data_IF_462256844433
#
_entry.id   IF_462256844433
#
_cell.length_a   1.000
_cell.length_b   1.000
_cell.length_c   1.000
_cell.angle_alpha   90.00
_cell.angle_beta   90.00
_cell.angle_gamma   90.00
#
_symmetry.space_group_name_H-M   'P 1'
#
loop_
_entity.id
_entity.type
_entity.pdbx_description
1 polymer ?
#
# COMPACT_ATOMS: atom_id res chain seq x y z
N UNK A 1 -4.36 -27.00 19.99
CA UNK A 1 -5.70 -27.88 19.39
C UNK A 1 -5.72 -27.21 17.29
N UNK A 2 -5.63 -27.57 16.62
CA UNK A 2 -5.59 -27.05 15.52
C UNK A 2 -7.32 -26.91 15.63
N UNK A 3 -7.58 -25.76 15.04
CA UNK A 3 -9.29 -25.26 15.40
C UNK A 3 -10.17 -25.63 13.99
N UNK A 4 -10.52 -27.01 14.46
CA UNK A 4 -11.68 -27.14 13.26
C UNK A 4 -12.75 -26.57 13.67
N UNK A 5 -13.35 -25.63 12.27
CA UNK A 5 -14.52 -24.76 12.84
C UNK A 5 -15.81 -25.77 11.60
N UNK A 6 -16.33 -26.03 12.35
CA UNK A 6 -18.07 -26.57 12.32
C UNK A 6 -19.02 -26.04 12.03
N UNK A 7 -19.64 -26.04 10.84
CA UNK A 7 -20.67 -24.88 9.98
C UNK A 7 -22.02 -25.85 9.99
N UNK A 8 -23.05 -25.42 10.48
CA UNK A 8 -24.57 -26.21 9.62
C UNK A 8 -25.33 -25.37 8.80
N UNK A 9 -25.35 -25.85 7.56
CA UNK A 9 -26.15 -25.42 6.26
C UNK A 9 -27.36 -24.69 6.32
N UNK A 10 -27.36 -23.59 6.89
CA UNK A 10 -29.00 -23.10 6.61
C UNK A 10 -30.17 -23.07 5.41
N UNK A 11 -31.41 -23.07 5.56
CA UNK A 11 -32.22 -23.21 4.45
C UNK A 11 -31.56 -22.63 3.54
N UNK A 12 -32.00 -21.22 3.79
CA UNK A 12 -31.73 -20.41 3.02
C UNK A 12 -30.54 -20.25 2.05
N UNK A 13 -29.50 -21.30 2.24
CA UNK A 13 -27.87 -21.04 1.94
C UNK A 13 -27.97 -22.53 0.57
N UNK A 14 -29.03 -23.09 0.86
CA UNK A 14 -28.94 -24.27 -0.13
C UNK A 14 -28.90 -24.20 -1.55
N UNK A 15 -28.04 -24.87 -2.48
CA UNK A 15 -27.82 -24.26 -3.59
C UNK A 15 -26.36 -23.94 -3.78
N UNK A 16 -25.72 -22.96 -2.79
CA UNK A 16 -24.72 -22.36 -3.33
C UNK A 16 -23.60 -22.94 -3.22
N UNK A 17 -22.29 -22.83 -3.82
CA UNK A 17 -21.20 -23.69 -4.08
C UNK A 17 -20.99 -23.32 -2.69
N UNK A 18 -19.71 -24.29 -2.16
CA UNK A 18 -19.21 -24.40 -1.35
C UNK A 18 -17.77 -23.35 -1.03
N UNK A 19 -17.08 -23.47 -2.37
CA UNK A 19 -16.14 -22.06 -1.76
C UNK A 19 -16.59 -20.66 -2.09
N UNK A 20 -17.74 -20.32 -2.34
CA UNK A 20 -18.79 -19.43 -2.15
C UNK A 20 -19.33 -19.17 -0.68
N UNK A 21 -19.87 -20.42 -0.15
CA UNK A 21 -20.66 -20.68 1.27
C UNK A 21 -19.72 -20.12 2.28
N UNK A 22 -18.65 -20.81 2.13
CA UNK A 22 -17.70 -20.87 2.75
C UNK A 22 -17.07 -19.32 3.54
N UNK A 23 -16.56 -18.73 1.77
CA UNK A 23 -15.78 -17.51 1.73
C UNK A 23 -17.30 -16.37 2.49
N UNK A 24 -18.19 -17.07 2.69
CA UNK A 24 -19.58 -15.74 3.08
C UNK A 24 -19.33 -16.10 4.84
N UNK A 25 -19.05 -16.65 5.05
CA UNK A 25 -19.03 -17.05 6.68
C UNK A 25 -17.58 -15.83 7.54
N UNK A 26 -17.87 -15.49 8.59
CA UNK A 26 -17.24 -14.35 9.40
C UNK A 26 -15.79 -15.06 9.55
N UNK A 27 -16.10 -16.48 9.76
CA UNK A 27 -14.85 -17.53 10.59
C UNK A 27 -14.10 -18.38 9.75
N UNK A 28 -14.62 -18.03 8.45
CA UNK A 28 -13.49 -18.33 7.07
C UNK A 28 -12.89 -17.66 6.38
N UNK A 29 -11.42 -17.77 5.88
CA UNK A 29 -11.08 -16.90 4.94
C UNK A 29 -11.70 -16.65 3.97
N UNK A 30 -10.86 -16.16 3.09
CA UNK A 30 -11.58 -15.23 1.52
C UNK A 30 -11.52 -16.57 1.09
N UNK A 31 -12.90 -16.04 0.06
CA UNK A 31 -13.80 -16.86 -0.87
C UNK A 31 -12.21 -17.92 -1.91
N UNK A 32 -11.31 -17.29 -2.58
CA UNK A 32 -9.94 -17.95 -2.93
C UNK A 32 -9.25 -18.81 -2.07
N UNK A 33 -9.20 -18.47 -0.66
CA UNK A 33 -8.49 -18.96 0.22
C UNK A 33 -9.17 -20.48 0.47
N UNK A 34 -10.96 -20.56 0.67
CA UNK A 34 -11.41 -21.56 1.04
C UNK A 34 -11.45 -22.60 -0.48
N UNK A 35 -11.66 -21.52 -1.19
CA UNK A 35 -11.26 -22.71 -2.76
C UNK A 35 -9.98 -23.48 -2.68
N UNK A 36 -9.16 -23.07 -1.98
CA UNK A 36 -7.52 -23.80 -1.77
C UNK A 36 -7.89 -24.95 -0.89
N UNK A 37 -8.38 -24.61 0.44
CA UNK A 37 -9.02 -25.28 1.12
C UNK A 37 -9.71 -26.79 1.05
N UNK A 38 -10.61 -26.53 0.03
CA UNK A 38 -11.33 -27.41 -0.27
C UNK A 38 -10.36 -28.49 -1.38
N UNK A 39 -9.83 -27.72 -2.31
CA UNK A 39 -8.70 -28.55 -3.37
C UNK A 39 -7.89 -29.34 -2.68
N UNK A 40 -7.22 -28.70 -1.68
CA UNK A 40 -6.27 -29.23 -0.45
C UNK A 40 -6.94 -30.61 0.05
N UNK A 41 -8.37 -30.77 0.65
CA UNK A 41 -9.23 -31.34 1.34
C UNK A 41 -9.21 -31.54 2.50
N UNK A 42 -9.12 -30.36 3.11
CA UNK A 42 -9.43 -29.74 4.30
C UNK A 42 -10.72 -29.32 4.64
N UNK A 43 -11.55 -29.63 3.82
CA UNK A 43 -13.08 -29.72 4.29
C UNK A 43 -13.55 -30.55 4.15
N UNK A 44 -14.77 -30.94 4.81
CA UNK A 44 -15.47 -32.25 4.68
C UNK A 44 -17.11 -32.13 4.88
N UNK A 45 -17.86 -32.09 4.01
CA UNK A 45 -18.94 -32.22 4.30
C UNK A 45 -20.03 -33.37 4.18
N UNK A 46 -20.58 -33.60 5.77
CA UNK A 46 -20.98 -34.76 6.59
C UNK A 46 -19.86 -35.65 6.81
N UNK A 47 -18.71 -35.21 6.94
CA UNK A 47 -17.59 -36.29 7.32
C UNK A 47 -16.69 -37.21 6.47
N UNK A 48 -17.32 -36.76 4.74
CA UNK A 48 -16.59 -37.24 4.18
C UNK A 48 -15.68 -35.67 3.35
N UNK A 49 -14.30 -36.08 2.47
CA UNK A 49 -13.72 -35.10 2.00
C UNK A 49 -14.29 -34.59 0.97
N UNK A 50 -14.64 -33.18 0.92
CA UNK A 50 -14.74 -32.72 -0.49
C UNK A 50 -14.01 -32.12 -1.43
N UNK A 51 -13.39 -32.34 -2.43
CA UNK A 51 -12.49 -31.76 -3.17
C UNK A 51 -13.35 -30.71 -4.26
N UNK A 52 -14.63 -30.70 -4.23
CA UNK A 52 -15.02 -29.79 -5.78
C UNK A 52 -15.28 -28.74 -4.73
N UNK A 53 -14.80 -27.93 -5.45
CA UNK A 53 -14.96 -26.26 -4.70
C UNK A 53 -16.49 -25.90 -5.39
N UNK A 54 -17.09 -26.65 -6.60
CA UNK A 54 -18.41 -26.42 -6.95
C UNK A 54 -19.50 -27.22 -6.32
N UNK A 55 -19.56 -28.27 -5.33
CA UNK A 55 -20.26 -29.07 -4.24
C UNK A 55 -21.20 -27.50 -4.17
N UNK A 56 -22.40 -27.73 -4.24
CA UNK A 56 -23.83 -27.56 -4.24
C UNK A 56 -24.39 -27.52 -2.54
N UNK A 57 -24.13 -27.45 -1.72
CA UNK A 57 -24.61 -27.08 -0.37
C UNK A 57 -25.63 -27.37 -0.13
N UNK A 58 -26.54 -28.25 0.57
CA UNK A 58 -27.73 -28.80 1.29
C UNK A 58 -28.00 -28.25 2.18
N UNK A 59 -28.93 -27.81 2.67
CA UNK A 59 -29.69 -27.40 3.71
C UNK A 59 -29.60 -28.97 4.82
N UNK A 60 -29.22 -28.60 5.91
CA UNK A 60 -28.54 -29.57 6.80
C UNK A 60 -27.13 -30.11 6.39
N UNK A 61 -26.31 -29.84 5.91
CA UNK A 61 -25.22 -30.25 5.63
C UNK A 61 -23.99 -29.92 6.70
N UNK A 62 -23.32 -30.67 7.52
CA UNK A 62 -22.65 -30.54 8.16
C UNK A 62 -21.30 -30.29 7.75
N UNK A 63 -20.49 -28.71 7.78
CA UNK A 63 -19.27 -28.69 6.89
C UNK A 63 -18.25 -29.20 7.90
N UNK A 64 -17.03 -29.30 8.22
CA UNK A 64 -16.09 -29.37 8.96
C UNK A 64 -15.18 -28.72 7.87
N UNK A 65 -14.12 -27.69 8.39
CA UNK A 65 -12.98 -26.96 7.54
C UNK A 65 -11.61 -27.33 8.46
N UNK A 66 -10.66 -27.61 8.17
CA UNK A 66 -9.86 -28.26 8.69
C UNK A 66 -8.85 -26.70 8.11
N UNK A 67 -9.19 -25.86 9.04
CA UNK A 67 -8.39 -24.14 8.89
C UNK A 67 -7.32 -24.74 9.25
N UNK A 68 -6.05 -24.94 8.09
CA UNK A 68 -4.37 -25.09 8.37
C UNK A 68 -4.26 -24.21 9.63
N UNK A 69 -3.17 -24.87 10.63
CA UNK A 69 -3.00 -23.65 11.24
C UNK A 69 -2.15 -22.90 10.65
N UNK A 70 -2.95 -21.37 10.45
CA UNK A 70 -2.68 -20.54 10.15
C UNK A 70 -0.93 -20.55 10.97
N UNK A 71 0.26 -20.65 10.27
CA UNK A 71 1.45 -20.05 10.39
C UNK A 71 0.85 -18.47 10.49
N UNK A 72 -0.26 -18.33 11.86
CA UNK A 72 -0.07 -16.85 12.00
C UNK A 72 1.18 -16.52 12.08
N UNK A 73 1.07 -15.49 11.51
CA UNK A 73 1.75 -14.75 11.49
C UNK A 73 1.76 -14.08 12.88
N UNK A 74 1.28 -14.30 14.17
CA UNK A 74 0.60 -14.40 15.18
C UNK A 74 1.87 -15.03 15.99
N UNK A 75 3.26 -15.03 16.08
CA UNK A 75 4.33 -14.51 16.83
C UNK A 75 4.44 -13.05 16.54
N UNK A 76 4.56 -12.20 18.06
CA UNK A 76 4.54 -11.39 18.38
C UNK A 76 5.50 -10.55 17.68
N UNK A 77 5.59 -9.47 17.12
CA UNK A 77 6.94 -9.37 15.82
C UNK A 77 7.99 -9.41 16.91
N UNK A 78 9.28 -9.66 16.54
CA UNK A 78 10.55 -9.96 16.88
C UNK A 78 11.27 -8.59 16.59
N UNK A 79 11.57 -7.69 17.74
CA UNK A 79 12.30 -6.57 17.38
C UNK A 79 13.70 -7.33 16.57
N UNK A 80 13.69 -6.21 16.06
CA UNK A 80 15.25 -6.53 15.00
C UNK A 80 16.18 -4.67 14.88
N UNK A 81 17.04 -4.87 14.69
CA UNK A 81 18.16 -3.70 15.13
C UNK A 81 18.43 -3.20 13.22
N UNK A 82 16.83 -2.62 12.87
CA UNK A 82 16.79 -2.03 11.33
C UNK A 82 16.62 -0.87 11.78
N UNK A 83 17.85 0.34 11.11
CA UNK A 83 17.94 1.43 11.57
C UNK A 83 16.79 2.13 10.66
N UNK A 84 15.97 3.13 11.64
CA UNK A 84 15.18 4.26 11.59
C UNK A 84 15.72 5.70 11.16
N UNK A 85 15.38 6.20 9.96
CA UNK A 85 15.13 7.75 9.74
C UNK A 85 14.15 8.58 10.79
N UNK A 86 14.12 9.04 12.12
CA UNK A 86 13.77 9.99 12.29
C UNK A 86 13.64 11.15 12.01
N UNK A 87 12.51 11.96 11.69
CA UNK A 87 12.24 12.75 11.42
C UNK A 87 11.55 13.96 12.65
N UNK A 88 10.49 13.49 13.17
CA UNK A 88 9.97 13.69 14.47
C UNK A 88 9.73 12.19 15.54
N UNK A 89 9.61 12.57 16.85
CA UNK A 89 9.27 11.69 17.86
C UNK A 89 9.54 12.89 18.69
N UNK A 90 8.32 12.31 19.46
CA UNK A 90 7.61 12.65 20.82
C UNK A 90 7.24 11.38 21.54
N UNK A 91 6.58 11.19 22.73
CA UNK A 91 6.13 10.27 23.71
C UNK A 91 4.83 9.62 23.26
N UNK A 92 4.37 10.28 21.71
CA UNK A 92 2.78 9.58 21.50
C UNK A 92 3.75 9.24 20.03
N UNK A 93 3.92 9.90 19.43
CA UNK A 93 3.94 9.50 17.65
C UNK A 93 5.63 9.69 17.52
N UNK A 94 6.26 9.02 16.16
CA UNK A 94 6.88 9.02 15.44
C UNK A 94 6.49 9.50 13.89
N UNK A 95 6.89 10.53 13.37
CA UNK A 95 7.35 10.70 11.92
C UNK A 95 8.89 10.44 11.68
N UNK A 96 8.95 9.23 10.50
CA UNK A 96 10.26 8.51 10.14
C UNK A 96 9.96 8.61 8.02
N UNK A 97 11.71 8.80 8.17
CA UNK A 97 11.75 8.55 6.56
C UNK A 97 12.17 6.87 6.16
N UNK A 98 10.80 6.09 6.08
CA UNK A 98 11.01 4.33 4.95
C UNK A 98 11.61 5.01 3.86
N UNK A 99 12.50 3.73 3.93
CA UNK A 99 14.29 3.03 2.87
C UNK A 99 13.26 2.38 1.94
N UNK A 100 13.72 2.51 0.87
CA UNK A 100 13.28 1.84 -0.23
C UNK A 100 13.19 -0.34 0.28
N UNK A 101 12.79 -1.01 -0.31
CA UNK A 101 12.89 -2.23 0.16
C UNK A 101 12.37 -2.87 1.80
N UNK A 102 12.25 -1.68 1.92
CA UNK A 102 11.48 -1.89 3.65
C UNK A 102 10.34 -2.30 3.46
N UNK A 103 9.78 -3.34 3.70
CA UNK A 103 8.31 -3.57 3.93
C UNK A 103 7.70 -3.34 5.49
N UNK A 104 6.29 -2.57 5.49
CA UNK A 104 5.83 -1.94 6.37
C UNK A 104 5.61 -2.93 7.82
N UNK A 105 4.87 -4.03 7.25
CA UNK A 105 4.85 -4.88 8.50
C UNK A 105 4.75 -6.50 7.75
N UNK A 106 4.99 -7.43 9.03
CA UNK A 106 4.60 -8.90 8.26
C UNK A 106 3.49 -9.48 7.35
N UNK A 107 4.35 -10.07 6.45
CA UNK A 107 3.25 -9.85 5.06
C UNK A 107 3.78 -11.39 4.33
N UNK A 108 3.02 -12.19 3.67
CA UNK A 108 3.31 -13.56 2.94
C UNK A 108 4.15 -13.05 2.09
N UNK A 109 6.01 -14.13 2.45
CA UNK A 109 6.80 -13.72 2.01
C UNK A 109 7.88 -12.46 2.66
N UNK A 110 7.37 -12.24 3.86
CA UNK A 110 8.19 -11.61 4.51
C UNK A 110 7.76 -11.68 5.88
N UNK A 111 7.82 -12.73 6.71
CA UNK A 111 7.65 -12.92 8.25
C UNK A 111 8.47 -12.03 8.93
N UNK A 112 9.09 -11.27 8.53
CA UNK A 112 10.43 -10.64 9.10
C UNK A 112 10.97 -9.62 8.87
N UNK A 113 12.09 -8.93 8.86
CA UNK A 113 12.62 -8.04 8.36
C UNK A 113 12.01 -6.26 7.84
N UNK A 114 10.74 -5.97 8.92
CA UNK A 114 9.83 -4.95 8.04
C UNK A 114 10.15 -4.05 9.59
N UNK A 115 9.16 -2.52 8.85
CA UNK A 115 9.29 -1.54 9.88
C UNK A 115 9.12 -1.49 10.92
N UNK A 116 7.67 -2.96 10.71
CA UNK A 116 7.16 -3.26 12.08
C UNK A 116 8.43 -3.76 13.52
N UNK A 117 8.96 -4.74 13.00
CA UNK A 117 10.41 -5.00 13.85
C UNK A 117 11.21 -3.76 14.20
N UNK A 118 11.52 -3.44 13.05
CA UNK A 118 12.78 -1.93 13.53
C UNK A 118 11.49 -1.37 14.64
N UNK A 119 10.83 -0.85 14.78
CA UNK A 119 9.73 0.02 15.20
C UNK A 119 9.62 -0.98 16.84
N UNK A 120 8.97 -1.80 16.80
CA UNK A 120 9.61 -2.85 17.87
C UNK A 120 10.72 -2.79 18.86
N UNK A 121 11.38 -3.33 18.05
CA UNK A 121 13.52 -2.78 18.54
C UNK A 121 13.70 -1.40 19.07
N UNK A 122 12.88 -0.27 18.72
CA UNK A 122 13.38 1.19 18.98
C UNK A 122 12.53 1.68 20.15
N UNK A 123 10.79 1.11 20.33
CA UNK A 123 10.11 1.73 21.10
C UNK A 123 9.97 0.86 22.36
N UNK A 124 10.13 -0.48 21.93
CA UNK A 124 9.70 -1.81 22.61
C UNK A 124 8.05 -2.36 22.30
N UNK A 125 7.63 -3.14 22.37
CA UNK A 125 6.40 -3.43 21.81
C UNK A 125 4.98 -2.96 22.73
N UNK A 126 5.49 -2.55 23.81
CA UNK A 126 4.34 -2.13 25.24
C UNK A 126 4.52 -0.89 24.42
N UNK A 127 5.00 -0.18 23.92
CA UNK A 127 4.97 1.11 23.64
C UNK A 127 4.97 1.74 22.22
N UNK A 128 3.57 0.54 21.85
CA UNK A 128 3.58 1.17 20.36
C UNK A 128 1.60 0.81 20.09
N UNK A 129 0.94 1.49 19.74
CA UNK A 129 -0.30 0.98 19.31
C UNK A 129 -0.21 -0.82 18.18
N UNK A 130 -1.61 -1.03 19.12
CA UNK A 130 -1.95 -2.25 18.59
C UNK A 130 -3.31 -2.91 17.98
N UNK A 131 -4.09 -1.53 17.51
CA UNK A 131 -5.22 -1.49 17.28
C UNK A 131 -5.41 -2.38 15.75
N UNK A 132 -4.30 -2.40 15.18
CA UNK A 132 -4.38 -2.62 13.35
C UNK A 132 -4.18 -4.27 13.66
N UNK A 133 -3.91 -5.07 14.61
CA UNK A 133 -3.41 -6.46 15.10
C UNK A 133 -1.86 -6.52 15.77
N UNK A 134 -1.62 -7.25 16.31
CA UNK A 134 0.33 -7.44 17.10
C UNK A 134 0.90 -7.83 16.16
N UNK A 135 0.83 -8.04 14.54
CA UNK A 135 1.55 -8.40 13.75
C UNK A 135 2.08 -6.38 13.02
N UNK A 136 1.56 -5.81 13.22
CA UNK A 136 1.40 -4.22 13.05
C UNK A 136 1.15 -3.07 14.07
N UNK A 137 2.12 -3.32 15.02
CA UNK A 137 2.59 -2.50 15.94
C UNK A 137 2.80 -0.59 15.72
N UNK A 138 2.26 0.42 16.02
CA UNK A 138 2.56 0.98 15.66
C UNK A 138 2.33 1.66 14.15
N UNK A 139 1.96 0.88 13.04
CA UNK A 139 1.45 1.06 12.29
C UNK A 139 0.33 2.06 11.79
N UNK A 140 0.36 2.78 11.24
CA UNK A 140 -1.34 4.00 10.91
C UNK A 140 -1.99 3.67 9.41
N UNK A 141 -0.44 3.81 8.73
CA UNK A 141 -0.38 3.47 7.31
C UNK A 141 0.67 2.91 6.58
N UNK A 142 0.86 3.02 5.60
CA UNK A 142 1.51 2.08 4.58
C UNK A 142 2.03 3.00 3.35
N UNK A 143 3.52 2.30 3.06
CA UNK A 143 4.13 2.60 1.92
C UNK A 143 4.02 1.40 1.07
N UNK A 144 4.53 1.00 -0.06
CA UNK A 144 4.84 0.18 -0.51
C UNK A 144 6.20 -0.33 -0.59
N UNK A 145 6.79 -1.78 -0.45
CA UNK A 145 8.01 -2.01 -0.41
C UNK A 145 8.81 -1.03 -1.06
N UNK A 146 9.02 -0.55 -2.04
CA UNK A 146 10.04 0.18 -3.21
C UNK A 146 9.84 1.34 -3.30
N UNK A 147 8.96 1.97 -2.34
CA UNK A 147 8.47 3.34 -2.42
C UNK A 147 9.14 3.98 -0.90
N UNK A 148 9.71 5.19 -0.80
CA UNK A 148 10.31 5.39 0.49
C UNK A 148 9.75 6.85 0.41
N UNK A 149 10.47 7.23 2.01
CA UNK A 149 9.96 8.42 2.41
C UNK A 149 8.68 8.54 3.38
N UNK A 150 8.09 9.22 3.91
CA UNK A 150 7.75 9.60 5.14
C UNK A 150 6.72 8.37 5.77
N UNK A 151 6.49 8.40 6.80
CA UNK A 151 5.46 7.67 7.26
C UNK A 151 5.46 8.07 9.04
N UNK A 152 4.28 7.77 9.49
CA UNK A 152 3.60 7.60 10.53
C UNK A 152 3.63 6.51 11.52
N UNK A 153 4.24 6.35 12.88
CA UNK A 153 3.61 5.24 13.92
C UNK A 153 3.53 5.70 14.86
N UNK A 154 2.46 5.05 15.75
CA UNK A 154 2.06 5.74 17.13
C UNK A 154 2.54 4.95 18.21
N UNK A 155 2.69 5.73 19.02
CA UNK A 155 3.35 4.41 20.19
C UNK A 155 2.17 3.88 21.32
N UNK A 156 1.01 4.75 21.49
CA UNK A 156 0.14 3.66 21.61
C UNK A 156 -1.64 4.00 21.06
N UNK A 157 -2.31 3.01 21.95
CA UNK A 157 -3.52 2.81 20.69
C UNK A 157 -4.89 4.48 20.69
N UNK A 158 -4.31 4.86 21.88
CA UNK A 158 -5.32 6.00 21.63
C UNK A 158 -4.76 7.06 20.66
N UNK A 159 -3.38 7.30 20.56
CA UNK A 159 -2.83 8.00 19.23
C UNK A 159 -2.65 7.32 17.65
N UNK A 160 -2.76 6.08 17.93
CA UNK A 160 -2.92 5.47 16.66
C UNK A 160 -4.60 5.62 16.01
N UNK A 161 -5.36 5.32 16.51
CA UNK A 161 -6.67 5.75 16.35
C UNK A 161 -7.10 6.93 16.05
N UNK A 162 -6.75 7.91 16.52
CA UNK A 162 -6.57 9.58 16.18
C UNK A 162 -6.19 10.02 15.21
N UNK A 163 -4.77 9.45 14.67
CA UNK A 163 -3.83 9.38 13.32
C UNK A 163 -4.65 8.65 11.80
N UNK A 164 -5.40 7.34 12.91
CA UNK A 164 -6.31 7.02 11.32
C UNK A 164 -7.40 7.70 11.18
N UNK A 165 -8.23 8.25 12.27
CA UNK A 165 -9.19 9.18 12.00
C UNK A 165 -8.51 10.66 11.34
N UNK A 166 -7.59 11.11 11.47
CA UNK A 166 -7.04 12.41 10.39
C UNK A 166 -7.24 11.57 8.74
N UNK A 167 -6.20 10.23 8.81
CA UNK A 167 -6.20 9.73 7.36
C UNK A 167 -8.03 9.55 6.90
N UNK A 168 -8.68 9.06 7.72
CA UNK A 168 -10.56 8.83 7.35
C UNK A 168 -11.29 10.50 7.37
N UNK A 169 -10.44 11.29 7.67
CA UNK A 169 -11.36 12.12 7.64
C UNK A 169 -10.73 13.59 6.78
N UNK A 170 -9.73 12.89 6.33
CA UNK A 170 -9.08 13.61 4.60
C UNK A 170 -7.58 14.99 5.41
N UNK A 171 -7.71 14.73 6.86
CA UNK A 171 -7.10 15.92 7.58
C UNK A 171 -5.56 16.14 7.67
N UNK A 172 -5.17 14.46 7.22
CA UNK A 172 -3.56 14.50 7.20
C UNK A 172 -3.40 14.74 5.68
N UNK A 173 -2.56 16.06 5.65
CA UNK A 173 -1.95 16.38 4.14
C UNK A 173 -0.80 14.96 4.07
N UNK A 174 -1.04 14.33 3.04
CA UNK A 174 -0.14 13.93 2.53
C UNK A 174 0.45 13.60 1.13
N UNK A 175 1.66 13.91 0.55
CA UNK A 175 2.16 14.49 -0.44
C UNK A 175 3.65 13.62 -0.85
N UNK A 176 3.41 13.64 -2.34
CA UNK A 176 4.27 12.69 -3.25
C UNK A 176 4.78 13.10 -4.25
N UNK A 177 6.00 12.62 -4.56
CA UNK A 177 6.59 13.11 -5.45
C UNK A 177 6.93 11.91 -6.91
N UNK A 178 6.61 11.79 -7.77
CA UNK A 178 6.39 11.14 -8.85
C UNK A 178 7.07 11.26 -10.43
N UNK A 179 8.01 10.79 -10.93
CA UNK A 179 8.32 11.26 -12.35
C UNK A 179 7.46 10.16 -13.03
N UNK A 180 6.92 10.86 -14.33
CA UNK A 180 6.26 9.63 -15.30
C UNK A 180 6.48 9.94 -16.18
N UNK A 181 6.15 8.80 -17.30
CA UNK A 181 6.14 8.53 -18.76
C UNK A 181 5.38 10.16 -19.70
N UNK A 182 5.64 10.66 -20.27
CA UNK A 182 5.26 11.28 -21.34
C UNK A 182 4.69 12.78 -20.74
N UNK A 183 4.19 13.60 -22.01
CA UNK A 183 3.95 15.04 -21.12
C UNK A 183 2.32 14.65 -20.47
N UNK A 184 2.42 15.59 -19.69
CA UNK A 184 0.79 16.28 -19.21
C UNK A 184 0.75 17.28 -19.12
N UNK A 185 -0.30 17.85 -20.14
CA UNK A 185 -0.65 19.02 -20.42
C UNK A 185 -0.98 19.82 -19.52
N UNK A 186 -2.04 19.75 -18.99
CA UNK A 186 -2.26 20.54 -17.73
C UNK A 186 -2.00 20.58 -16.54
N UNK A 187 -1.55 21.63 -15.96
CA UNK A 187 -0.55 21.62 -14.81
C UNK A 187 -1.10 21.08 -13.83
N UNK A 188 -2.26 21.37 -13.72
CA UNK A 188 -3.19 20.17 -12.61
C UNK A 188 -4.32 19.30 -12.76
N UNK A 189 -4.20 18.36 -11.90
CA UNK A 189 -5.97 17.60 -11.99
C UNK A 189 -5.92 16.72 -10.97
N UNK A 190 -7.33 15.81 -10.87
CA UNK A 190 -7.81 15.13 -10.00
C UNK A 190 -8.43 14.09 -11.20
N UNK A 191 -7.60 12.73 -10.41
CA UNK A 191 -8.03 11.44 -10.21
C UNK A 191 -9.38 11.05 -9.61
N UNK A 192 -10.11 10.14 -9.81
CA UNK A 192 -11.21 10.26 -8.92
C UNK A 192 -11.98 8.58 -9.31
N UNK A 193 -11.47 7.45 -8.68
CA UNK A 193 -11.88 6.08 -9.44
C UNK A 193 -12.33 5.31 -8.04
N UNK A 194 -12.79 4.43 -8.59
CA UNK A 194 -12.62 2.79 -7.44
C UNK A 194 -11.10 2.22 -7.89
N UNK A 195 -10.79 1.95 -6.82
CA UNK A 195 -9.83 0.52 -7.42
C UNK A 195 -9.97 -0.67 -6.21
N UNK A 196 -9.81 -1.70 -7.25
CA UNK A 196 -9.97 -3.09 -6.77
C UNK A 196 -9.10 -4.35 -7.34
N UNK A 197 -8.90 -5.09 -6.92
CA UNK A 197 -7.68 -6.33 -7.08
C UNK A 197 -7.66 -6.56 -8.69
N UNK A 198 -6.83 -6.61 -9.01
CA UNK A 198 -7.30 -6.64 -10.90
C UNK A 198 -7.92 -8.22 -11.08
N UNK A 199 -8.13 -8.61 -11.89
CA UNK A 199 -8.82 -9.77 -12.24
C UNK A 199 -8.44 -10.65 -13.40
N UNK A 200 -7.24 -9.93 -13.85
CA UNK A 200 -6.16 -10.56 -14.74
C UNK A 200 -5.23 -11.00 -14.25
N UNK A 201 -4.46 -10.23 -13.16
CA UNK A 201 -3.02 -10.01 -12.33
C UNK A 201 -3.32 -10.18 -11.05
N UNK A 202 -3.23 -10.89 -9.73
CA UNK A 202 -3.37 -10.99 -8.88
C UNK A 202 -2.57 -10.08 -8.00
N UNK A 203 -1.87 -9.89 -8.29
CA UNK A 203 -0.48 -9.30 -7.86
C UNK A 203 -0.75 -7.21 -8.16
N UNK A 204 -1.73 -7.21 -9.28
CA UNK A 204 -1.60 -5.96 -9.58
C UNK A 204 -3.24 -5.00 -8.79
N UNK A 205 -3.26 -4.15 -8.71
CA UNK A 205 -4.66 -3.51 -7.96
C UNK A 205 -4.68 -2.94 -10.01
N UNK A 206 -6.24 -2.46 -9.71
CA UNK A 206 -6.87 -1.67 -11.44
C UNK A 206 -7.95 -0.85 -10.77
N UNK A 207 -7.89 -0.05 -11.48
CA UNK A 207 -9.19 1.03 -12.13
C UNK A 207 -10.34 0.39 -12.10
N UNK A 208 -11.69 0.11 -11.43
CA UNK A 208 -13.10 -0.87 -11.73
C UNK A 208 -14.14 0.10 -11.12
N UNK A 209 -14.86 -0.31 -12.22
CA UNK A 209 -16.40 0.20 -12.07
C UNK A 209 -17.27 -1.13 -10.95
N UNK A 210 -16.44 -1.82 -10.57
CA UNK A 210 -17.36 -2.45 -9.62
C UNK A 210 -17.94 -1.74 -8.11
N UNK A 211 -19.17 -2.28 -8.02
CA UNK A 211 -19.53 -1.55 -6.93
C UNK A 211 -19.15 -1.58 -5.43
N UNK A 212 -18.01 -2.56 -5.39
CA UNK A 212 -17.52 -3.44 -4.31
C UNK A 212 -15.73 -2.32 -4.45
N UNK A 213 -16.05 -1.69 -5.92
CA UNK A 213 -14.66 -0.72 -5.72
C UNK A 213 -14.45 0.18 -4.92
N UNK A 214 -13.12 0.24 -4.10
CA UNK A 214 -12.70 1.35 -3.05
C UNK A 214 -12.54 2.55 -3.92
N UNK A 215 -13.81 3.57 -3.19
CA UNK A 215 -13.15 5.23 -3.95
C UNK A 215 -11.59 5.22 -3.43
N UNK A 216 -10.97 6.14 -4.40
CA UNK A 216 -9.48 6.63 -4.18
C UNK A 216 -9.12 7.71 -4.94
N UNK A 217 -8.92 8.87 -4.33
CA UNK A 217 -8.90 10.19 -4.63
C UNK A 217 -7.05 10.57 -4.94
N UNK A 218 -6.71 11.57 -5.96
CA UNK A 218 -4.85 11.79 -6.04
C UNK A 218 -5.90 13.12 -6.80
N UNK A 219 -5.17 13.86 -6.37
CA UNK A 219 -5.12 14.87 -7.19
C UNK A 219 -3.40 15.58 -7.27
N UNK A 220 -3.13 15.68 -8.65
CA UNK A 220 -1.38 15.81 -9.07
C UNK A 220 -1.02 17.35 -9.44
N UNK A 221 0.00 18.16 -9.36
CA UNK A 221 0.20 19.32 -9.76
C UNK A 221 1.38 18.67 -10.56
N UNK A 222 2.04 19.24 -11.61
CA UNK A 222 3.13 19.39 -12.42
C UNK A 222 3.66 20.41 -12.01
N UNK A 223 5.30 19.77 -11.42
CA UNK A 223 6.38 20.60 -11.17
C UNK A 223 7.29 20.95 -12.07
N UNK A 224 7.97 19.97 -13.42
CA UNK A 224 8.50 20.84 -14.40
C UNK A 224 8.24 19.36 -15.48
N UNK A 225 8.24 19.95 -16.33
CA UNK A 225 8.34 19.08 -18.27
C UNK A 225 9.51 18.68 -18.39
N UNK A 226 9.63 17.65 -19.38
CA UNK A 226 11.15 17.28 -20.26
C UNK A 226 10.45 16.42 -21.42
N UNK A 227 11.68 17.08 -22.41
CA UNK A 227 11.14 16.96 -23.51
C UNK A 227 11.49 15.51 -24.00
N UNK A 228 10.82 14.79 -24.98
CA UNK A 228 10.92 13.64 -25.91
C UNK A 228 11.91 13.28 -26.35
N UNK A 229 12.64 11.95 -26.27
CA UNK A 229 13.70 11.79 -26.92
C UNK A 229 13.61 10.58 -28.00
N UNK A 230 14.27 10.03 -28.90
CA UNK A 230 13.80 9.28 -29.32
C UNK A 230 13.80 7.76 -28.68
N UNK A 231 14.25 7.68 -27.85
CA UNK A 231 13.75 6.44 -26.90
C UNK A 231 12.75 6.53 -25.87
N UNK A 232 12.06 7.48 -25.41
CA UNK A 232 10.72 8.19 -25.09
C UNK A 232 9.96 9.05 -25.35
N UNK A 233 9.13 9.15 -24.38
CA UNK A 233 7.55 10.04 -24.91
C UNK A 233 7.88 11.85 -24.03
N UNK A 234 8.88 11.44 -23.55
CA UNK A 234 9.70 12.57 -22.45
C UNK A 234 8.87 11.92 -21.07
N UNK A 235 8.94 13.30 -20.04
CA UNK A 235 9.09 13.08 -18.62
C UNK A 235 7.96 14.30 -18.16
N UNK A 236 7.51 14.37 -16.91
CA UNK A 236 6.31 15.07 -16.36
C UNK A 236 6.76 14.74 -14.58
N UNK A 237 7.15 15.68 -14.13
CA UNK A 237 7.77 15.59 -12.86
C UNK A 237 6.20 16.11 -11.99
N UNK A 238 5.60 15.28 -11.20
CA UNK A 238 4.21 16.00 -10.26
C UNK A 238 4.81 15.74 -8.80
N UNK A 239 3.77 16.98 -8.39
CA UNK A 239 3.32 16.43 -6.93
C UNK A 239 2.15 15.74 -6.41
N UNK A 240 2.09 14.31 -6.48
CA UNK A 240 0.91 14.19 -5.67
C UNK A 240 0.01 14.12 -4.57
N UNK A 241 -1.34 14.69 -4.23
CA UNK A 241 -1.82 14.45 -2.96
C UNK A 241 -2.61 13.50 -2.55
N UNK A 242 -2.20 13.00 -1.45
CA UNK A 242 -3.55 11.47 -1.82
C UNK A 242 -4.58 12.04 -0.33
N UNK A 243 -5.66 11.97 -0.71
CA UNK A 243 -6.86 12.02 0.20
C UNK A 243 -6.93 10.55 0.63
N UNK A 244 -7.00 9.42 0.13
CA UNK A 244 -7.41 7.78 0.50
C UNK A 244 -5.68 7.45 0.02
N UNK A 245 -5.98 6.19 0.59
CA UNK A 245 -4.60 5.39 0.43
C UNK A 245 -5.03 3.81 0.26
N UNK A 246 -5.19 3.72 -1.02
CA UNK A 246 -5.48 2.06 -1.49
C UNK A 246 -4.03 2.20 -1.86
N UNK A 247 -3.97 0.50 -2.21
CA UNK A 247 -2.81 -0.19 -2.49
C UNK A 247 -2.73 0.33 -3.59
N UNK A 248 -1.49 0.76 -3.75
CA UNK A 248 -0.19 1.14 -4.90
C UNK A 248 -1.35 2.38 -5.99
N UNK A 249 -1.92 3.15 -5.18
CA UNK A 249 -3.15 3.94 -5.59
C UNK A 249 -2.39 5.18 -6.85
N UNK A 250 -1.44 5.80 -6.40
CA UNK A 250 -0.66 6.63 -7.28
C UNK A 250 -0.53 5.58 -8.72
N UNK A 251 0.02 4.96 -8.24
CA UNK A 251 0.85 4.05 -9.73
C UNK A 251 -0.16 3.35 -10.26
N UNK A 252 -1.18 3.14 -9.98
CA UNK A 252 -2.51 3.01 -10.64
C UNK A 252 -3.36 3.95 -11.09
N UNK A 253 -3.92 5.15 -10.64
CA UNK A 253 -4.53 6.19 -10.86
C UNK A 253 -3.16 7.06 -12.26
N UNK A 254 -1.72 7.29 -11.94
CA UNK A 254 -1.47 7.55 -13.04
C UNK A 254 -1.13 6.79 -14.25
N UNK A 255 -1.17 5.12 -14.13
CA UNK A 255 -0.89 4.48 -15.19
C UNK A 255 -2.45 4.46 -16.10
N UNK A 256 -3.80 4.49 -15.16
CA UNK A 256 -4.78 5.07 -15.74
C UNK A 256 -4.95 6.16 -16.75
N UNK A 257 -4.52 7.40 -16.43
CA UNK A 257 -4.09 8.48 -16.99
C UNK A 257 -3.15 8.39 -18.23
N UNK A 258 -2.78 7.23 -18.37
CA UNK A 258 -1.58 6.81 -19.26
C UNK A 258 -0.33 7.62 -19.24
N UNK A 259 -0.15 8.14 -17.63
CA UNK A 259 0.84 8.26 -17.37
C UNK A 259 1.45 7.05 -16.22
N UNK A 260 1.93 5.95 -16.48
CA UNK A 260 2.36 5.54 -15.85
C UNK A 260 4.06 5.97 -15.16
N UNK A 261 4.10 5.82 -13.96
CA UNK A 261 5.73 5.88 -13.00
C UNK A 261 6.90 5.11 -14.30
N UNK A 262 7.86 6.17 -13.72
CA UNK A 262 9.30 5.71 -14.62
C UNK A 262 9.98 4.55 -13.49
N UNK A 263 10.49 3.55 -13.58
CA UNK A 263 10.93 2.40 -13.05
C UNK A 263 9.91 1.72 -12.33
N UNK A 264 8.62 1.72 -13.12
CA UNK A 264 7.20 1.12 -12.58
C UNK A 264 7.40 -0.66 -12.85
N UNK A 265 7.92 -1.67 -12.43
CA UNK A 265 8.32 -2.62 -12.01
C UNK A 265 6.87 -3.39 -12.61
N UNK A 266 5.29 -2.87 -11.86
CA UNK A 266 4.14 -3.52 -12.04
C UNK A 266 3.38 -2.96 -13.25
N UNK A 267 3.27 -1.72 -13.29
CA UNK A 267 2.29 -0.86 -13.85
C UNK A 267 3.39 -0.07 -15.05
N UNK A 268 4.39 0.19 -15.34
CA UNK A 268 5.09 0.53 -15.95
C UNK A 268 5.24 0.08 -17.46
N UNK A 269 6.23 0.99 -18.20
CA UNK A 269 5.67 0.16 -19.95
C UNK A 269 5.96 -1.10 -20.34
N UNK A 270 6.98 -1.54 -19.56
CA UNK A 270 6.90 -3.04 -19.89
C UNK A 270 8.20 -3.52 -20.62
N UNK A 271 8.70 -4.95 -20.78
CA UNK A 271 9.97 -4.97 -21.23
C UNK A 271 10.50 -4.59 -22.20
N UNK A 272 11.69 -3.88 -22.20
CA UNK A 272 12.49 -3.18 -23.30
C UNK A 272 12.30 -1.82 -23.36
N UNK A 273 11.41 -1.21 -22.13
CA UNK A 273 11.61 0.04 -21.34
C UNK A 273 12.36 0.86 -20.66
N UNK A 274 13.48 -0.39 -20.13
CA UNK A 274 14.89 0.19 -19.26
C UNK A 274 15.39 1.03 -19.93
N UNK A 275 15.57 1.88 -20.80
CA UNK A 275 16.22 3.22 -21.50
C UNK A 275 15.44 4.25 -21.05
N UNK A 276 13.67 4.25 -21.17
CA UNK A 276 13.14 5.39 -20.74
C UNK A 276 12.85 4.98 -19.46
N UNK A 277 13.63 4.50 -18.61
CA UNK A 277 13.04 3.99 -16.85
C UNK A 277 14.44 4.09 -16.52
N UNK A 278 15.66 4.81 -17.17
CA UNK A 278 16.45 5.63 -17.39
C UNK A 278 17.56 5.06 -15.92
N UNK A 279 17.68 3.72 -16.38
CA UNK A 279 18.01 2.73 -15.07
C UNK A 279 17.60 2.44 -13.88
N UNK A 280 16.21 2.84 -13.74
CA UNK A 280 16.05 2.75 -12.02
C UNK A 280 14.96 1.60 -12.40
N UNK A 281 15.00 0.67 -11.29
CA UNK A 281 14.62 -0.61 -11.49
C UNK A 281 13.80 -0.61 -9.96
N UNK A 282 12.75 0.70 -9.77
CA UNK A 282 11.57 1.01 -8.82
C UNK A 282 11.24 1.92 -9.48
N UNK A 283 9.69 1.80 -8.44
CA UNK A 283 8.98 3.10 -9.03
C UNK A 283 9.64 4.42 -8.44
N UNK A 284 9.52 5.41 -9.50
CA UNK A 284 9.80 6.86 -8.90
C UNK A 284 8.72 7.52 -8.39
N UNK A 285 9.09 7.33 -6.70
CA UNK A 285 7.52 7.54 -6.12
C UNK A 285 8.41 7.53 -4.61
N UNK A 286 8.17 8.87 -4.35
CA UNK A 286 8.45 9.28 -2.89
C UNK A 286 7.64 10.55 -1.84
N UNK A 287 7.44 9.94 -0.79
CA UNK A 287 6.50 10.43 0.05
C UNK A 287 7.40 11.79 0.83
N UNK A 288 7.24 12.99 0.35
CA UNK A 288 8.18 13.45 0.73
C UNK A 288 7.47 14.66 1.48
N UNK A 289 6.46 14.60 1.91
CA UNK A 289 5.90 15.67 2.93
C UNK A 289 4.02 15.48 3.53
N UNK A 290 4.73 15.50 5.09
CA UNK A 290 3.07 15.00 5.43
C UNK A 290 2.95 16.26 6.47
N UNK A 291 1.83 17.09 6.81
CA UNK A 291 1.11 17.67 7.64
C UNK A 291 -0.13 17.42 8.17
N UNK A 292 0.32 18.01 9.58
CA UNK A 292 -1.36 17.85 10.44
C UNK A 292 -1.32 18.41 11.44
N UNK A 293 -2.54 18.24 12.71
CA UNK A 293 -2.56 19.03 13.87
C UNK A 293 -2.46 17.49 14.82
N UNK A 294 -1.57 17.95 15.38
CA UNK A 294 -1.09 16.63 16.44
C UNK A 294 -2.08 16.39 17.39
N UNK A 295 -2.82 15.18 17.48
CA UNK A 295 -3.98 14.69 17.98
C UNK A 295 -3.94 14.56 19.67
N UNK A 296 -2.87 14.99 20.25
CA UNK A 296 -2.84 15.23 21.74
C UNK A 296 -2.28 16.41 22.15
N UNK A 297 -1.46 17.51 21.47
CA UNK A 297 -1.30 18.64 22.01
C UNK A 297 -1.57 19.23 20.88
N UNK A 298 -2.49 19.53 19.93
CA UNK A 298 -2.91 20.23 18.93
C UNK A 298 -1.72 21.18 18.32
N UNK A 299 -0.76 20.71 18.40
CA UNK A 299 0.50 21.59 17.54
C UNK A 299 0.53 21.22 16.29
N UNK A 300 0.62 21.91 15.22
CA UNK A 300 0.72 21.96 14.02
C UNK A 300 1.93 21.20 13.26
N UNK A 301 2.49 20.29 13.01
CA UNK A 301 3.57 19.11 12.97
C UNK A 301 3.35 19.53 10.89
N UNK A 302 4.62 19.91 10.74
CA UNK A 302 5.02 19.40 9.38
C UNK A 302 6.73 19.11 9.17
N UNK A 303 6.78 17.89 8.39
CA UNK A 303 7.98 17.44 8.41
C UNK A 303 8.21 17.13 6.34
N UNK A 304 9.37 17.32 6.05
CA UNK A 304 9.98 17.49 4.65
C UNK A 304 10.80 16.13 4.66
N UNK A 305 11.14 15.47 3.28
CA UNK A 305 11.97 14.74 3.24
C UNK A 305 12.26 14.69 1.86
N UNK A 306 14.01 15.20 1.44
CA UNK A 306 14.26 15.48 0.57
C UNK A 306 14.51 13.57 -0.44
N UNK A 307 14.54 13.59 -1.59
CA UNK A 307 14.71 12.85 -2.45
C UNK A 307 16.35 11.76 -2.10
N UNK A 308 16.15 10.49 -2.15
CA UNK A 308 16.83 9.90 -2.07
C UNK A 308 17.63 9.88 -3.31
N UNK A 309 19.12 9.54 -3.27
CA UNK A 309 19.86 9.46 -3.84
C UNK A 309 19.59 9.09 -5.78
N UNK A 310 18.96 7.66 -5.44
CA UNK A 310 18.62 7.12 -6.73
C UNK A 310 17.17 7.67 -7.80
N UNK A 311 17.14 8.61 -6.68
CA UNK A 311 15.66 9.18 -7.42
C UNK A 311 16.02 10.76 -7.97
N UNK A 312 17.11 10.94 -7.08
CA UNK A 312 17.83 12.39 -7.55
C UNK A 312 18.51 12.61 -8.74
N UNK A 313 19.59 11.36 -8.73
CA UNK A 313 20.40 11.25 -9.98
C UNK A 313 19.26 11.13 -11.33
N UNK A 314 18.58 10.51 -11.33
CA UNK A 314 17.35 10.92 -12.38
C UNK A 314 16.98 11.89 -12.97
N UNK A 315 16.47 12.80 -12.25
CA UNK A 315 16.40 13.91 -11.98
C UNK A 315 17.62 14.74 -12.60
N UNK A 316 18.75 14.90 -12.24
CA UNK A 316 19.65 14.95 -12.50
C UNK A 316 20.22 14.73 -13.96
N UNK A 317 19.83 13.39 -14.63
CA UNK A 317 20.29 12.77 -15.91
C UNK A 317 19.11 13.31 -17.26
N UNK A 318 18.00 13.65 -16.30
CA UNK A 318 17.05 14.11 -17.20
C UNK A 318 16.83 15.89 -16.94
N UNK A 319 17.89 16.65 -16.37
CA UNK A 319 17.75 17.94 -16.18
C UNK A 319 17.90 18.39 -17.55
N UNK A 320 18.85 18.18 -18.60
CA UNK A 320 19.10 19.22 -19.51
C UNK A 320 17.84 19.01 -20.33
N UNK A 321 17.01 18.15 -20.45
CA UNK A 321 15.75 18.25 -21.16
C UNK A 321 14.93 18.84 -20.56
N UNK A 322 15.00 19.04 -19.64
CA UNK A 322 13.70 20.42 -19.24
C UNK A 322 13.18 21.44 -20.38
N UNK A 323 11.98 21.32 -20.16
CA UNK A 323 11.26 22.16 -21.26
C UNK A 323 10.51 23.18 -20.66
N UNK A 324 11.08 23.68 -19.02
CA UNK A 324 10.29 24.39 -18.05
C UNK A 324 9.37 23.77 -16.49
N UNK A 325 9.51 24.86 -15.59
CA UNK A 325 9.05 24.61 -14.42
C UNK A 325 7.41 25.29 -14.29
N UNK A 326 7.02 24.89 -13.17
CA UNK A 326 5.61 25.83 -13.24
C UNK A 326 6.08 26.51 -12.03
N UNK A 327 5.49 27.31 -11.44
CA UNK A 327 5.14 27.88 -9.84
C UNK A 327 5.42 26.97 -9.05
N UNK A 328 4.59 25.80 -9.05
CA UNK A 328 4.96 24.81 -7.73
C UNK A 328 6.22 24.10 -7.96
N UNK A 329 6.72 24.28 -9.21
CA UNK A 329 8.23 23.79 -9.28
C UNK A 329 9.11 24.27 -8.80
N UNK A 330 8.94 25.67 -9.29
CA UNK A 330 9.87 26.72 -8.62
C UNK A 330 10.44 26.35 -7.33
N UNK A 331 9.32 26.40 -5.96
CA UNK A 331 8.76 26.21 -5.30
C UNK A 331 9.33 25.06 -4.07
N UNK A 332 9.07 23.91 -5.25
CA UNK A 332 9.06 22.62 -4.68
C UNK A 332 10.16 21.87 -4.55
N UNK A 333 10.76 21.98 -5.64
CA UNK A 333 12.29 21.27 -6.16
C UNK A 333 13.25 21.77 -5.29
N UNK A 334 13.63 22.73 -5.56
CA UNK A 334 14.93 23.31 -4.39
C UNK A 334 14.56 22.07 -2.95
N UNK A 335 13.53 22.24 -2.79
CA UNK A 335 13.57 21.79 -1.20
C UNK A 335 13.74 19.79 -1.46
N UNK A 336 14.00 19.18 -2.51
CA UNK A 336 13.75 18.04 -2.78
C UNK A 336 15.09 17.47 -3.29
N UNK A 337 16.18 18.20 -3.07
CA UNK A 337 17.16 18.28 -3.66
C UNK A 337 18.61 19.07 -2.43
N UNK A 338 18.27 19.54 -1.51
CA UNK A 338 18.86 20.03 -0.73
C UNK A 338 19.05 19.11 0.53
N UNK A 339 20.59 18.67 0.87
CA UNK A 339 20.81 17.79 1.68
C UNK A 339 21.62 18.11 2.63
#
# INVERSE_FOLDING_TARGET
MPGDLHILVAEPDAGTRLDAYLGAQDSCPSRSACARLVEAGAVAVNGEVCLSKKYAVAAGDRISVELPEEEALSGAVIPQPIPLDIRFEDDYLIVLSKQRGLVCHPAHGHADGTLANALVYHCGLDHLGTLQGEDRPGIVHRLDRDTSGLMLAAKDDETQRALQDLIRLRTLDRRYIALVHGYIAHDEGTISTGIARSTRDRVKMAVSDDPFARQAITTFKVLERFEASRTDDGYTLVECHLYTGRTHQIRVHMRHINHPLVGDPLYGKGKGAERADRGLARQFLHSWRVAFTHPVTGEAIECRDTLPWDLAAVLEDIEPLSIGRTPAGDKIIPQLLEW
#
